data_IF_505428916546
#
_entry.id   IF_505428916546
#
_cell.length_a   1.000
_cell.length_b   1.000
_cell.length_c   1.000
_cell.angle_alpha   90.00
_cell.angle_beta   90.00
_cell.angle_gamma   90.00
#
_symmetry.space_group_name_H-M   'P 1'
#
loop_
_entity.id
_entity.type
_entity.pdbx_description
1 polymer ?
#
# COMPACT_ATOMS: atom_id res chain seq x y z
N UNK A 1 -43.92 -11.75 29.16
CA UNK A 1 -42.61 -12.06 28.43
C UNK A 1 -41.38 -11.11 27.63
N UNK A 2 -40.87 -10.68 28.33
CA UNK A 2 -39.56 -9.64 27.78
C UNK A 2 -38.53 -10.39 28.01
N UNK A 3 -37.71 -11.68 27.38
CA UNK A 3 -36.18 -11.80 27.44
C UNK A 3 -35.55 -11.93 25.45
N UNK A 4 -35.06 -10.80 24.84
CA UNK A 4 -33.75 -10.79 24.93
C UNK A 4 -33.21 -11.99 24.71
N UNK A 5 -33.04 -11.76 23.30
CA UNK A 5 -31.49 -11.98 22.34
C UNK A 5 -32.44 -11.26 21.36
N UNK A 6 -31.43 -10.68 21.62
CA UNK A 6 -30.22 -9.64 21.01
C UNK A 6 -29.49 -10.50 20.40
N UNK A 7 -29.34 -10.57 19.15
CA UNK A 7 -28.83 -11.51 18.00
C UNK A 7 -27.43 -10.47 17.83
N UNK A 8 -26.79 -10.58 18.30
CA UNK A 8 -25.34 -10.13 18.51
C UNK A 8 -24.49 -10.44 17.01
N UNK A 9 -24.68 -9.52 15.95
CA UNK A 9 -24.03 -9.71 14.88
C UNK A 9 -22.61 -9.05 15.18
N UNK A 10 -22.33 -10.12 15.75
CA UNK A 10 -20.64 -10.24 16.04
C UNK A 10 -19.71 -10.30 14.63
N UNK A 11 -19.76 -8.67 13.59
CA UNK A 11 -19.07 -9.02 12.56
C UNK A 11 -17.67 -8.60 13.33
N UNK A 12 -16.98 -9.91 13.57
CA UNK A 12 -15.66 -10.05 14.04
C UNK A 12 -14.78 -9.66 12.51
N UNK A 13 -14.98 -8.04 12.88
CA UNK A 13 -13.72 -7.00 12.08
C UNK A 13 -12.48 -8.14 12.38
N UNK A 14 -12.09 -8.59 11.64
CA UNK A 14 -10.13 -9.27 11.25
C UNK A 14 -9.29 -7.99 11.36
N UNK A 15 -9.25 -7.61 12.46
CA UNK A 15 -8.34 -6.59 12.77
C UNK A 15 -6.79 -7.10 12.03
N UNK A 16 -6.27 -6.70 11.26
CA UNK A 16 -4.92 -7.48 10.57
C UNK A 16 -4.11 -6.88 10.69
N UNK A 17 -3.84 -7.23 12.58
CA UNK A 17 -2.86 -6.15 13.41
C UNK A 17 -1.15 -6.81 12.83
N UNK A 18 -0.80 -7.01 11.67
CA UNK A 18 0.44 -6.94 11.05
C UNK A 18 0.53 -5.86 9.61
N UNK A 19 0.32 -5.03 9.74
CA UNK A 19 0.38 -3.52 8.78
C UNK A 19 1.63 -3.05 10.01
N UNK A 20 2.76 -3.61 9.58
CA UNK A 20 4.37 -3.08 9.97
C UNK A 20 3.85 -1.62 9.42
N UNK A 21 4.44 -0.41 10.04
CA UNK A 21 4.23 1.13 9.66
C UNK A 21 5.36 0.96 8.49
N UNK A 22 5.67 2.18 7.67
CA UNK A 22 6.65 2.12 6.98
C UNK A 22 7.57 3.19 7.21
N UNK A 23 8.49 2.95 7.44
CA UNK A 23 9.71 3.29 8.28
C UNK A 23 9.80 5.08 7.64
N UNK A 24 10.25 5.59 8.51
CA UNK A 24 10.69 7.49 8.33
C UNK A 24 11.95 7.14 7.45
N UNK A 25 13.01 6.84 6.76
CA UNK A 25 13.64 5.79 5.70
C UNK A 25 12.86 5.52 4.38
N UNK A 26 11.45 6.07 4.44
CA UNK A 26 10.53 5.61 3.54
C UNK A 26 11.12 4.07 2.97
N UNK A 27 11.14 2.88 3.98
CA UNK A 27 11.53 1.92 4.06
C UNK A 27 10.08 0.88 4.17
N UNK A 28 9.82 -0.08 3.91
CA UNK A 28 8.85 -1.77 4.06
C UNK A 28 9.53 -2.40 3.56
N UNK A 29 9.96 -3.44 4.88
CA UNK A 29 10.57 -4.55 5.24
C UNK A 29 12.24 -4.66 4.51
N UNK A 30 12.73 -3.43 5.06
CA UNK A 30 14.01 -2.54 3.96
C UNK A 30 13.68 -2.63 2.80
N UNK A 31 13.04 -2.35 2.11
CA UNK A 31 12.85 -2.43 0.44
C UNK A 31 12.72 -0.95 0.79
N UNK A 32 13.09 0.28 -0.57
CA UNK A 32 12.97 1.16 -0.65
C UNK A 32 11.30 1.46 -1.36
N UNK A 33 10.35 2.55 -1.08
CA UNK A 33 9.36 2.76 -1.79
C UNK A 33 9.26 3.56 -2.57
N UNK A 34 10.66 4.03 -3.49
CA UNK A 34 10.45 4.89 -4.61
C UNK A 34 11.50 3.87 -5.47
N UNK A 35 11.33 4.31 -6.74
CA UNK A 35 12.13 3.21 -8.02
C UNK A 35 11.28 3.03 -9.13
N UNK A 36 12.02 2.18 -9.78
CA UNK A 36 11.41 1.58 -11.02
C UNK A 36 10.15 0.15 -9.94
N UNK A 37 9.09 -0.11 -10.56
CA UNK A 37 8.21 -0.59 -9.99
C UNK A 37 7.27 -1.11 -11.15
N UNK A 38 7.47 -2.37 -10.99
CA UNK A 38 6.44 -3.21 -11.99
C UNK A 38 5.24 -3.73 -11.52
N UNK A 39 3.88 -3.87 -11.86
CA UNK A 39 2.87 -4.19 -11.78
C UNK A 39 3.10 -5.76 -11.86
N UNK A 40 2.31 -6.52 -11.11
CA UNK A 40 2.59 -8.24 -11.25
C UNK A 40 1.04 -9.07 -10.38
N UNK A 41 0.78 -9.88 -11.10
CA UNK A 41 -0.09 -10.83 -11.10
C UNK A 41 -0.22 -11.72 -9.78
N UNK A 42 1.08 -12.43 -9.78
CA UNK A 42 1.58 -13.24 -8.75
C UNK A 42 3.45 -13.22 -8.42
N UNK A 43 3.82 -13.20 -7.21
CA UNK A 43 5.47 -13.49 -6.85
C UNK A 43 5.40 -11.79 -6.73
N UNK A 44 4.37 -10.76 -6.23
CA UNK A 44 5.06 -9.79 -6.03
C UNK A 44 5.94 -9.79 -4.78
N UNK A 45 6.73 -8.19 -4.32
CA UNK A 45 6.84 -7.99 -3.06
C UNK A 45 6.12 -7.29 -2.13
N UNK A 46 5.29 -6.79 -2.68
CA UNK A 46 4.02 -5.81 -1.65
C UNK A 46 2.61 -5.95 -2.38
N UNK A 47 1.35 -6.21 -1.40
CA UNK A 47 0.23 -5.99 -2.35
C UNK A 47 0.32 -4.76 -1.57
N UNK A 48 -0.84 -4.16 -2.35
CA UNK A 48 -1.52 -2.83 -2.52
C UNK A 48 -2.53 -2.40 -2.58
N UNK A 49 -3.10 -1.59 -1.47
CA UNK A 49 -4.62 -0.78 -1.82
C UNK A 49 -4.36 0.37 -2.48
N UNK A 50 -5.07 1.03 -3.34
CA UNK A 50 -5.36 2.74 -3.90
C UNK A 50 -6.44 3.10 -2.83
N UNK A 51 -6.20 3.98 -2.31
CA UNK A 51 -6.97 4.91 -1.56
C UNK A 51 -7.54 6.61 -1.45
N UNK A 52 -8.52 6.60 -1.58
CA UNK A 52 -8.82 8.90 -1.33
C UNK A 52 -8.19 9.26 -0.55
N UNK A 53 -8.16 8.52 0.45
CA UNK A 53 -8.10 9.23 1.76
C UNK A 53 -7.09 8.50 2.44
N UNK A 54 -6.44 8.49 3.98
CA UNK A 54 -5.75 7.89 4.68
C UNK A 54 -5.08 6.77 4.65
N UNK A 55 -4.21 7.49 3.01
CA UNK A 55 -2.88 6.49 3.05
C UNK A 55 -1.81 6.27 3.79
N UNK A 56 -0.77 5.06 3.60
CA UNK A 56 0.23 5.05 4.19
C UNK A 56 1.73 5.88 3.46
N UNK A 57 1.24 6.09 2.55
CA UNK A 57 2.01 6.65 1.03
C UNK A 57 2.02 7.10 -0.02
N UNK A 58 1.78 8.80 -0.60
CA UNK A 58 1.50 9.51 -1.45
C UNK A 58 2.48 8.70 -2.34
N UNK A 59 1.87 8.64 -3.80
CA UNK A 59 2.83 8.21 -4.84
C UNK A 59 2.64 8.63 -5.57
N UNK A 60 3.77 9.22 -6.54
CA UNK A 60 3.64 10.46 -7.78
C UNK A 60 4.24 9.50 -9.01
N UNK A 61 3.64 9.56 -10.11
CA UNK A 61 4.13 8.56 -11.18
C UNK A 61 4.31 9.51 -12.43
N UNK A 62 5.26 8.90 -13.35
CA UNK A 62 5.92 9.31 -14.72
C UNK A 62 7.56 10.12 -14.40
N UNK A 63 7.85 10.27 -13.86
CA UNK A 63 9.37 10.31 -13.20
C UNK A 63 10.31 9.62 -14.19
N UNK A 64 11.16 10.19 -14.72
CA UNK A 64 12.03 9.49 -15.10
C UNK A 64 13.71 9.36 -14.56
N UNK A 65 13.41 9.64 -13.52
CA UNK A 65 14.18 9.21 -12.17
C UNK A 65 13.57 9.43 -10.88
N UNK A 66 12.71 8.20 -10.23
CA UNK A 66 12.38 8.18 -9.40
C UNK A 66 13.32 7.60 -8.10
N UNK A 67 13.97 9.26 -7.58
CA UNK A 67 14.87 8.82 -6.45
C UNK A 67 14.60 9.25 -4.95
N UNK A 68 13.48 9.52 -5.03
CA UNK A 68 12.70 9.95 -3.13
C UNK A 68 11.39 9.49 -3.48
N UNK A 69 11.62 9.30 -2.34
CA UNK A 69 9.65 8.46 -1.42
C UNK A 69 8.75 8.70 -2.42
N UNK A 70 7.97 7.75 -2.59
CA UNK A 70 6.85 7.56 -3.12
C UNK A 70 6.81 8.40 -4.88
N UNK A 71 8.22 8.48 -5.12
CA UNK A 71 8.11 8.59 -6.89
C UNK A 71 8.49 7.53 -7.02
N UNK A 72 7.58 7.10 -8.15
CA UNK A 72 7.57 5.22 -9.20
C UNK A 72 7.13 5.37 -10.51
N UNK A 73 8.19 4.84 -11.28
CA UNK A 73 8.28 4.67 -12.46
C UNK A 73 7.50 2.93 -12.90
N UNK A 74 6.50 2.94 -13.65
CA UNK A 74 6.31 2.10 -13.51
C UNK A 74 6.90 1.08 -15.18
N UNK A 75 7.46 0.27 -14.94
CA UNK A 75 8.31 -0.04 -16.15
C UNK A 75 7.49 -1.85 -16.39
N UNK A 76 8.21 -2.56 -17.20
CA UNK A 76 8.57 -4.15 -17.58
C UNK A 76 9.17 -4.97 -17.22
N UNK A 77 10.36 -4.49 -17.31
CA UNK A 77 11.79 -5.21 -16.94
C UNK A 77 12.71 -4.10 -15.79
N UNK A 78 13.72 -4.53 -15.00
CA UNK A 78 15.07 -3.78 -14.46
C UNK A 78 13.83 -3.25 -13.64
N UNK A 79 12.75 -3.75 -12.66
CA UNK A 79 12.05 -3.12 -11.47
C UNK A 79 13.21 -3.40 -10.04
N UNK A 80 12.80 -2.24 -9.66
CA UNK A 80 13.71 -2.07 -7.92
C UNK A 80 12.52 -3.02 -6.84
N UNK A 81 11.27 -3.27 -7.27
CA UNK A 81 10.46 -4.27 -6.60
C UNK A 81 8.98 -4.04 -7.43
N UNK A 82 7.90 -5.55 -7.12
CA UNK A 82 6.88 -5.47 -7.62
C UNK A 82 5.58 -5.37 -6.58
N UNK A 83 4.43 -4.60 -6.98
CA UNK A 83 3.53 -4.87 -6.62
C UNK A 83 2.35 -5.59 -7.14
N UNK A 84 1.82 -5.95 -6.46
CA UNK A 84 0.09 -6.21 -6.45
C UNK A 84 -0.92 -5.68 -6.23
N UNK A 85 -1.66 -4.93 -7.24
CA UNK A 85 -2.67 -4.82 -6.28
C UNK A 85 -3.99 -5.26 -5.81
N UNK A 86 -4.51 -4.96 -4.96
CA UNK A 86 -5.45 -6.07 -4.27
C UNK A 86 -6.96 -5.12 -3.05
N UNK A 87 -8.11 -5.89 -3.35
CA UNK A 87 -9.01 -4.60 -2.44
C UNK A 87 -8.86 -5.02 -0.80
N UNK A 88 -8.49 -6.05 -0.69
CA UNK A 88 -8.03 -6.17 0.92
C UNK A 88 -6.62 -7.21 1.04
N UNK A 89 -6.64 -6.82 2.18
CA UNK A 89 -5.39 -7.46 2.97
C UNK A 89 -3.92 -7.40 2.20
N UNK A 90 -4.00 -5.92 2.08
CA UNK A 90 -2.73 -4.85 1.63
C UNK A 90 -1.92 -4.95 2.76
N UNK A 91 -0.18 -4.78 2.50
CA UNK A 91 0.80 -4.59 3.39
C UNK A 91 0.89 -3.36 3.77
N UNK A 92 0.28 -2.19 2.77
CA UNK A 92 0.15 -0.66 2.55
C UNK A 92 -0.54 -0.52 1.92
N UNK A 93 -1.20 0.97 1.96
CA UNK A 93 -2.13 1.75 1.30
C UNK A 93 -1.52 2.92 0.28
N UNK A 94 -1.82 3.59 -0.46
CA UNK A 94 -1.03 4.37 -1.51
C UNK A 94 -2.45 5.21 -2.00
N UNK A 95 -1.93 6.37 -2.14
CA UNK A 95 -2.47 7.73 -2.58
C UNK A 95 -2.06 7.99 -4.08
N UNK A 96 -2.25 7.65 -4.98
CA UNK A 96 -1.88 8.59 -6.19
C UNK A 96 -2.02 10.36 -6.17
N UNK A 97 -0.76 10.57 -6.69
CA UNK A 97 -0.87 12.20 -6.53
C UNK A 97 -0.09 12.53 -7.51
N UNK A 98 -0.62 14.15 -8.16
CA UNK A 98 0.36 14.77 -8.69
C UNK A 98 1.43 15.49 -8.00
N UNK A 99 1.49 15.60 -6.91
CA UNK A 99 2.64 16.14 -6.19
C UNK A 99 2.44 15.89 -4.86
N UNK A 100 3.74 15.83 -4.44
CA UNK A 100 3.79 15.95 -2.71
C UNK A 100 4.18 14.60 -2.57
N UNK A 101 4.84 13.53 -3.27
CA UNK A 101 4.65 12.43 -3.19
C UNK A 101 5.86 12.03 -1.56
N UNK A 102 5.28 11.45 -1.23
CA UNK A 102 6.14 10.41 1.01
C UNK A 102 5.27 10.20 1.37
N UNK A 103 5.69 10.31 2.63
CA UNK A 103 5.20 9.73 3.93
C UNK A 103 4.15 10.88 3.93
N UNK A 104 2.67 10.85 4.60
CA UNK A 104 1.48 11.77 4.52
C UNK A 104 2.05 12.67 5.78
#
# INVERSE_FOLDING_TARGET
>A
MKHIIFLIFFLAAFINLNSKPIASSCTFNGVKLYGKVRVVNIGEDFRVTVVRNGEDLKVETGMINPDSCGRWQFVNIGEDFKIRYVDLDADFTIRLVTNGAGLP
#
